data_IF_015466820150
#
_entry.id   IF_015466820150
#
_cell.length_a   1.000
_cell.length_b   1.000
_cell.length_c   1.000
_cell.angle_alpha   90.00
_cell.angle_beta   90.00
_cell.angle_gamma   90.00
#
_symmetry.space_group_name_H-M   'P 1'
#
loop_
_entity.id
_entity.type
_entity.pdbx_description
1 polymer ?
#
# COMPACT_ATOMS: atom_id res chain seq x y z
N UNK A 1 1.70 -23.31 26.56
CA UNK A 1 2.58 -22.77 25.33
C UNK A 1 3.69 -24.03 25.07
N UNK A 2 4.31 -23.83 23.86
CA UNK A 2 5.70 -24.92 23.51
C UNK A 2 6.62 -24.03 23.05
N UNK A 3 7.63 -23.87 23.81
CA UNK A 3 8.63 -23.36 23.81
C UNK A 3 10.04 -23.68 23.05
N UNK A 4 10.95 -23.65 21.85
CA UNK A 4 12.06 -24.06 21.53
C UNK A 4 13.27 -23.50 22.12
N UNK A 5 13.76 -24.09 22.13
CA UNK A 5 15.29 -23.39 22.91
C UNK A 5 16.34 -24.27 22.32
N UNK A 6 17.24 -23.17 20.84
CA UNK A 6 18.39 -23.68 20.54
C UNK A 6 19.81 -22.79 21.10
N UNK A 7 20.73 -23.85 21.01
CA UNK A 7 22.03 -23.58 21.68
C UNK A 7 22.88 -24.30 20.77
N UNK A 8 24.36 -23.81 20.59
CA UNK A 8 25.77 -24.42 20.15
C UNK A 8 26.22 -24.92 21.34
N UNK A 9 25.25 -25.43 22.56
CA UNK A 9 25.40 -25.93 23.84
C UNK A 9 24.53 -27.38 24.32
N UNK A 10 23.50 -27.41 23.37
CA UNK A 10 22.46 -28.16 23.05
C UNK A 10 22.63 -29.22 21.73
N UNK A 11 22.21 -30.59 22.15
CA UNK A 11 22.14 -31.23 21.02
C UNK A 11 21.68 -30.76 19.75
N UNK A 12 21.97 -31.25 18.27
CA UNK A 12 21.54 -30.53 16.97
C UNK A 12 19.85 -30.08 17.07
N UNK A 13 18.48 -31.09 17.59
CA UNK A 13 17.13 -30.77 17.93
C UNK A 13 16.95 -29.96 18.73
N UNK A 14 17.34 -28.92 19.58
CA UNK A 14 16.85 -28.29 20.33
C UNK A 14 16.16 -29.06 21.73
N UNK A 15 15.88 -28.02 22.25
CA UNK A 15 14.96 -28.00 23.70
C UNK A 15 13.74 -28.09 23.25
N UNK A 16 12.52 -28.84 23.77
CA UNK A 16 11.11 -28.35 23.43
C UNK A 16 10.16 -28.26 24.95
N UNK A 17 9.65 -27.06 25.47
CA UNK A 17 9.15 -27.09 26.76
C UNK A 17 8.00 -26.96 26.87
N UNK A 18 7.28 -27.22 27.23
CA UNK A 18 5.61 -27.09 27.80
C UNK A 18 5.52 -26.31 28.57
N UNK A 19 5.39 -24.89 28.71
CA UNK A 19 5.58 -23.74 29.74
C UNK A 19 4.03 -22.93 29.62
N UNK A 20 3.76 -22.54 30.62
CA UNK A 20 2.60 -21.41 31.10
C UNK A 20 2.80 -20.23 30.82
N UNK A 21 2.00 -19.59 29.89
CA UNK A 21 2.25 -17.42 29.59
C UNK A 21 2.15 -16.62 30.56
N UNK A 22 2.26 -17.34 31.84
CA UNK A 22 2.20 -16.83 33.10
C UNK A 22 3.22 -17.17 34.37
N UNK A 23 4.32 -17.86 33.36
CA UNK A 23 5.19 -18.09 34.03
C UNK A 23 6.43 -16.63 33.82
N UNK A 24 7.15 -16.51 35.18
CA UNK A 24 8.26 -16.04 35.10
C UNK A 24 9.63 -16.64 34.26
N UNK A 25 10.13 -15.67 33.90
CA UNK A 25 11.50 -15.85 33.10
C UNK A 25 12.62 -16.55 33.98
N UNK A 26 12.77 -16.15 35.16
CA UNK A 26 13.53 -16.63 36.45
C UNK A 26 12.99 -18.14 36.41
N UNK A 27 11.36 -18.42 36.21
CA UNK A 27 11.12 -19.89 36.60
C UNK A 27 11.72 -20.66 35.22
N UNK A 28 11.41 -19.71 33.70
CA UNK A 28 11.89 -20.60 32.81
C UNK A 28 13.54 -20.78 32.90
N UNK A 29 14.07 -20.32 33.25
CA UNK A 29 15.83 -20.30 33.26
C UNK A 29 16.04 -21.63 34.15
N UNK A 30 14.97 -21.56 35.70
CA UNK A 30 15.60 -22.90 36.56
C UNK A 30 14.91 -24.03 35.92
N UNK A 31 13.99 -23.35 35.08
CA UNK A 31 13.12 -25.39 34.37
C UNK A 31 14.31 -25.67 33.08
N UNK A 32 14.67 -24.92 31.97
CA UNK A 32 15.69 -24.96 31.55
C UNK A 32 17.10 -25.57 32.00
N UNK A 33 17.56 -25.12 33.19
CA UNK A 33 18.69 -25.72 33.86
C UNK A 33 18.07 -26.91 34.55
N UNK A 34 16.96 -26.99 35.04
CA UNK A 34 16.83 -29.10 35.15
C UNK A 34 16.70 -29.95 34.41
N UNK A 35 16.03 -29.47 33.29
CA UNK A 35 15.83 -30.10 31.79
C UNK A 35 17.79 -30.39 31.05
N UNK A 36 18.41 -29.79 31.07
CA UNK A 36 19.89 -29.87 30.87
C UNK A 36 20.83 -30.57 31.92
N UNK A 37 20.36 -31.02 32.85
CA UNK A 37 21.31 -31.72 33.91
C UNK A 37 21.90 -30.88 34.79
N UNK A 38 21.41 -29.08 35.02
CA UNK A 38 22.46 -28.49 35.47
C UNK A 38 23.90 -28.15 34.98
N UNK A 39 23.82 -28.88 33.51
CA UNK A 39 25.27 -28.13 32.82
C UNK A 39 25.72 -26.84 32.98
N UNK A 40 24.48 -25.83 32.91
CA UNK A 40 24.27 -24.33 33.06
C UNK A 40 23.58 -23.99 33.94
N UNK A 41 24.03 -23.24 34.89
CA UNK A 41 23.32 -22.43 35.87
C UNK A 41 22.54 -21.28 35.69
N UNK A 42 21.30 -20.80 36.08
CA UNK A 42 20.12 -19.94 35.53
C UNK A 42 20.93 -18.93 35.45
N UNK A 43 21.82 -18.54 36.26
CA UNK A 43 22.72 -16.95 36.60
C UNK A 43 23.80 -16.65 35.53
N UNK A 44 23.57 -17.87 34.90
CA UNK A 44 24.49 -18.09 33.67
C UNK A 44 23.94 -17.90 32.16
N UNK A 45 22.45 -18.28 31.85
CA UNK A 45 21.78 -18.31 30.89
C UNK A 45 21.42 -16.69 30.35
N UNK A 46 21.76 -17.03 28.91
CA UNK A 46 21.37 -15.03 28.77
C UNK A 46 20.18 -15.66 27.46
N UNK A 47 18.95 -15.84 27.39
CA UNK A 47 18.21 -16.36 26.66
C UNK A 47 17.57 -15.06 25.55
N UNK A 48 18.08 -15.32 24.05
CA UNK A 48 17.91 -14.07 23.15
C UNK A 48 16.89 -14.94 22.35
N UNK A 49 15.97 -13.43 22.08
CA UNK A 49 14.86 -13.68 20.73
C UNK A 49 14.84 -12.46 20.10
N UNK A 50 15.20 -13.50 18.29
CA UNK A 50 15.46 -12.23 17.41
C UNK A 50 16.60 -11.16 17.82
N UNK A 51 17.49 -12.10 18.17
CA UNK A 51 19.00 -10.88 18.57
C UNK A 51 19.01 -10.01 19.74
N UNK A 52 17.26 -10.06 20.56
CA UNK A 52 17.10 -8.97 21.53
C UNK A 52 17.43 -10.41 23.15
N UNK A 53 18.33 -9.52 24.00
CA UNK A 53 18.30 -9.84 25.44
C UNK A 53 17.04 -9.91 26.24
N UNK A 54 16.65 -11.64 26.67
CA UNK A 54 15.33 -11.30 27.76
C UNK A 54 16.21 -11.37 29.26
N UNK A 55 16.22 -10.01 29.63
CA UNK A 55 17.40 -9.84 30.67
C UNK A 55 16.13 -9.58 31.88
N UNK A 56 14.93 -9.44 32.32
CA UNK A 56 13.96 -9.08 33.19
C UNK A 56 13.39 -10.20 33.67
N UNK A 57 13.99 -11.00 34.70
CA UNK A 57 13.77 -11.95 35.51
C UNK A 57 12.36 -12.27 36.19
N UNK A 58 11.64 -11.07 36.19
CA UNK A 58 10.54 -10.99 37.20
C UNK A 58 8.87 -10.87 36.10
N UNK A 59 8.96 -10.15 35.08
CA UNK A 59 8.26 -10.46 34.05
C UNK A 59 8.01 -12.02 33.66
N UNK A 60 6.61 -11.66 33.14
CA UNK A 60 6.28 -12.99 32.63
C UNK A 60 6.17 -13.45 31.28
N UNK A 61 6.11 -14.70 30.76
CA UNK A 61 6.81 -14.71 29.31
C UNK A 61 5.71 -14.07 28.03
N UNK A 62 4.26 -13.81 28.64
CA UNK A 62 3.73 -13.40 27.86
C UNK A 62 3.63 -11.42 27.98
N UNK A 63 4.32 -10.96 29.00
CA UNK A 63 4.61 -9.70 29.22
C UNK A 63 5.91 -9.18 28.51
N UNK A 64 6.58 -10.55 28.52
CA UNK A 64 8.14 -10.73 27.30
C UNK A 64 7.83 -11.06 25.81
N UNK A 65 6.28 -10.86 25.80
CA UNK A 65 5.95 -11.13 24.07
C UNK A 65 5.91 -11.99 23.56
N UNK A 66 6.26 -13.62 24.26
CA UNK A 66 6.32 -14.68 23.99
C UNK A 66 4.99 -15.63 23.41
N UNK A 67 5.49 -15.83 22.28
CA UNK A 67 3.69 -16.53 21.18
C UNK A 67 4.24 -17.87 21.77
N UNK A 68 3.46 -19.08 21.43
CA UNK A 68 3.22 -20.42 20.98
C UNK A 68 4.18 -21.08 20.03
N UNK A 69 4.93 -21.73 20.20
CA UNK A 69 6.30 -22.06 19.44
C UNK A 69 7.50 -21.00 18.55
N UNK A 70 7.51 -20.30 19.90
CA UNK A 70 8.54 -18.63 19.54
C UNK A 70 9.57 -19.76 19.83
N UNK A 71 11.30 -19.60 19.40
CA UNK A 71 12.03 -19.80 19.35
C UNK A 71 13.39 -18.88 20.43
N UNK A 72 13.41 -19.92 21.29
CA UNK A 72 14.73 -18.56 21.93
C UNK A 72 16.16 -19.49 22.19
N UNK A 73 17.11 -18.74 21.79
CA UNK A 73 18.53 -18.71 21.55
C UNK A 73 19.53 -18.87 22.66
N UNK A 74 19.74 -19.57 23.47
CA UNK A 74 20.18 -19.78 24.60
C UNK A 74 21.79 -20.21 24.56
N UNK A 75 22.44 -18.70 25.06
CA UNK A 75 23.88 -18.53 24.99
C UNK A 75 24.38 -17.86 26.37
N UNK A 76 25.83 -18.63 26.82
CA UNK A 76 26.84 -18.11 28.22
C UNK A 76 27.53 -17.34 27.92
N UNK A 77 27.99 -16.40 28.53
CA UNK A 77 28.66 -15.46 28.53
C UNK A 77 30.06 -16.01 28.04
N UNK A 78 31.08 -17.16 28.00
CA UNK A 78 31.45 -18.02 27.50
C UNK A 78 31.35 -17.98 25.71
N UNK A 79 30.46 -18.17 25.13
CA UNK A 79 30.13 -18.67 24.48
C UNK A 79 29.52 -16.97 23.24
N UNK A 80 29.06 -16.06 24.48
CA UNK A 80 29.25 -14.72 23.72
C UNK A 80 30.81 -14.67 23.40
N UNK A 81 31.29 -14.80 24.29
CA UNK A 81 32.63 -14.57 23.73
C UNK A 81 33.62 -14.90 22.86
N UNK A 82 33.50 -15.75 22.68
CA UNK A 82 34.02 -16.53 21.56
C UNK A 82 33.35 -15.92 20.28
N UNK A 83 32.10 -15.82 20.32
CA UNK A 83 31.61 -15.12 19.54
C UNK A 83 32.05 -13.62 19.13
N UNK A 84 32.39 -13.27 19.98
CA UNK A 84 32.96 -11.75 19.70
C UNK A 84 34.66 -11.70 19.15
N UNK A 85 35.06 -13.12 19.62
CA UNK A 85 36.83 -13.21 19.35
C UNK A 85 36.53 -13.81 17.78
N UNK A 86 35.72 -14.39 17.40
CA UNK A 86 35.89 -15.11 16.36
C UNK A 86 35.72 -13.69 15.19
N UNK A 87 34.72 -12.57 15.53
CA UNK A 87 34.36 -11.19 14.75
C UNK A 87 35.45 -10.55 15.17
N UNK A 88 36.24 -10.36 15.89
CA UNK A 88 37.56 -9.67 16.01
C UNK A 88 38.79 -9.90 15.33
N UNK A 89 38.97 -11.82 15.28
CA UNK A 89 39.75 -12.16 14.32
C UNK A 89 39.52 -11.86 12.94
N UNK A 90 38.52 -11.80 12.71
CA UNK A 90 38.14 -11.28 11.30
C UNK A 90 38.47 -9.71 11.08
N UNK A 91 38.91 -9.20 11.54
CA UNK A 91 39.07 -7.51 11.29
C UNK A 91 40.14 -7.01 11.41
N UNK A 92 40.97 -7.68 11.63
CA UNK A 92 42.33 -7.40 12.00
C UNK A 92 43.82 -8.50 11.16
N UNK A 93 44.28 -8.18 10.26
CA UNK A 93 45.43 -8.60 9.45
C UNK A 93 45.33 -8.11 8.02
N UNK A 94 46.76 -7.84 7.81
CA UNK A 94 46.96 -6.63 6.36
C UNK A 94 47.11 -7.87 5.13
N UNK A 95 46.76 -7.25 4.41
CA UNK A 95 47.07 -7.73 3.08
C UNK A 95 48.51 -7.49 2.09
N UNK A 96 48.71 -8.74 1.81
CA UNK A 96 49.67 -8.75 0.19
C UNK A 96 50.06 -10.92 0.10
N UNK A 97 49.58 -11.31 -1.28
CA UNK A 97 50.06 -12.44 -1.76
C UNK A 97 50.28 -13.46 -1.22
N UNK A 98 49.10 -14.60 -2.24
CA UNK A 98 49.41 -15.85 -2.06
C UNK A 98 48.54 -16.82 -1.20
N UNK A 99 47.04 -17.35 -1.67
CA UNK A 99 47.38 -18.74 -1.82
C UNK A 99 45.72 -19.28 -0.84
N UNK A 100 45.20 -19.69 -0.84
CA UNK A 100 44.24 -21.18 -1.14
C UNK A 100 44.33 -21.66 0.11
N UNK A 101 43.20 -21.80 0.90
CA UNK A 101 42.43 -22.87 1.53
C UNK A 101 41.29 -22.20 2.26
N UNK A 102 40.04 -22.52 2.08
CA UNK A 102 38.98 -22.75 2.70
C UNK A 102 38.35 -21.59 3.96
N UNK A 103 37.39 -20.91 3.89
CA UNK A 103 36.03 -20.85 4.95
C UNK A 103 35.43 -19.34 4.79
N UNK A 104 34.76 -19.07 3.49
CA UNK A 104 33.22 -19.28 3.66
C UNK A 104 32.60 -18.94 2.30
N UNK A 105 32.24 -20.32 2.15
CA UNK A 105 31.12 -21.38 0.83
C UNK A 105 29.81 -19.83 1.79
N UNK A 106 29.55 -19.13 1.88
CA UNK A 106 28.12 -18.42 2.11
C UNK A 106 27.64 -19.12 0.61
N UNK A 107 26.94 -19.74 0.78
CA UNK A 107 25.86 -20.53 0.22
C UNK A 107 27.01 -21.14 -1.31
N UNK A 108 27.17 -22.38 -0.97
CA UNK A 108 27.41 -23.54 -2.19
C UNK A 108 26.58 -23.54 -3.42
N UNK A 109 27.48 -23.28 -4.55
CA UNK A 109 26.26 -23.45 -6.00
C UNK A 109 25.35 -24.35 -5.69
N UNK A 110 26.36 -25.80 -4.85
CA UNK A 110 25.31 -26.92 -5.19
C UNK A 110 24.31 -26.94 -4.12
N UNK A 111 24.26 -26.43 -2.75
CA UNK A 111 23.44 -26.55 -2.63
C UNK A 111 21.81 -25.40 -2.70
N UNK A 112 22.18 -24.07 -3.52
CA UNK A 112 21.76 -23.89 -4.14
C UNK A 112 20.78 -24.37 -5.84
N UNK A 113 22.04 -25.21 -6.52
CA UNK A 113 21.12 -26.12 -7.40
C UNK A 113 20.70 -27.21 -7.08
N UNK A 114 20.57 -27.70 -4.97
CA UNK A 114 19.37 -29.33 -4.89
C UNK A 114 18.24 -28.34 -4.35
N UNK A 115 18.50 -27.40 -3.73
CA UNK A 115 17.37 -26.40 -3.67
C UNK A 115 16.40 -26.17 -4.69
N UNK A 116 16.80 -25.91 -5.95
CA UNK A 116 16.25 -25.42 -7.04
C UNK A 116 15.75 -26.78 -7.78
N UNK A 117 16.41 -28.45 -7.67
CA UNK A 117 15.91 -29.41 -8.33
C UNK A 117 14.64 -29.88 -7.06
N UNK A 118 14.66 -29.59 -5.55
CA UNK A 118 13.68 -29.93 -5.04
C UNK A 118 12.02 -28.97 -4.84
N UNK A 119 12.17 -28.20 -5.55
CA UNK A 119 11.14 -26.94 -5.76
C UNK A 119 10.63 -26.78 -7.57
N UNK A 120 9.94 -27.08 -7.35
CA UNK A 120 9.43 -27.15 -9.17
C UNK A 120 8.56 -25.76 -9.55
N UNK A 121 8.22 -24.61 -8.66
CA UNK A 121 8.26 -23.41 -9.21
C UNK A 121 9.24 -22.52 -8.90
N UNK A 122 10.22 -22.53 -8.23
CA UNK A 122 11.28 -22.19 -8.51
C UNK A 122 11.30 -22.54 -9.68
N UNK A 123 11.67 -23.67 -10.15
CA UNK A 123 12.37 -24.07 -11.37
C UNK A 123 11.46 -23.39 -12.85
N UNK A 124 10.29 -23.57 -12.54
CA UNK A 124 9.50 -22.86 -13.14
C UNK A 124 9.68 -20.75 -13.63
N UNK A 125 9.82 -20.35 -12.80
CA UNK A 125 10.26 -18.89 -12.73
C UNK A 125 11.83 -18.65 -13.26
N UNK A 126 12.26 -19.95 -12.45
CA UNK A 126 14.38 -19.75 -13.81
C UNK A 126 14.16 -20.28 -15.06
N UNK A 127 13.21 -20.93 -15.65
CA UNK A 127 13.09 -21.38 -16.78
C UNK A 127 12.78 -20.15 -17.80
N UNK A 128 11.91 -19.81 -17.15
CA UNK A 128 11.34 -18.09 -17.82
C UNK A 128 12.05 -16.57 -17.42
N UNK A 129 12.69 -16.27 -16.55
CA UNK A 129 13.48 -15.86 -16.53
C UNK A 129 15.55 -15.73 -17.03
N UNK A 130 15.62 -17.08 -16.72
CA UNK A 130 17.42 -17.42 -17.30
C UNK A 130 17.09 -18.94 -17.54
N UNK A 131 17.23 -19.12 -19.04
CA UNK A 131 16.43 -20.37 -19.65
C UNK A 131 18.01 -21.28 -19.63
N UNK A 132 19.16 -20.30 -19.86
CA UNK A 132 20.62 -21.08 -19.55
C UNK A 132 21.31 -21.63 -18.62
N UNK A 133 20.31 -21.04 -17.62
CA UNK A 133 21.12 -21.77 -15.92
C UNK A 133 20.20 -22.58 -15.56
N UNK A 134 18.80 -22.89 -16.00
CA UNK A 134 17.97 -23.54 -15.94
C UNK A 134 18.11 -24.76 -16.41
N UNK A 135 18.63 -24.88 -17.90
CA UNK A 135 19.75 -26.13 -18.61
C UNK A 135 20.50 -26.94 -17.85
N UNK A 136 21.49 -26.19 -17.05
CA UNK A 136 22.20 -26.17 -16.57
C UNK A 136 22.31 -26.60 -15.01
N UNK A 137 21.33 -26.77 -14.69
CA UNK A 137 20.83 -27.44 -13.31
C UNK A 137 20.99 -28.86 -12.94
N UNK A 138 20.97 -29.75 -13.90
CA UNK A 138 21.30 -31.05 -14.10
C UNK A 138 23.08 -31.13 -13.87
N UNK A 139 23.53 -30.01 -14.58
CA UNK A 139 25.28 -30.53 -14.76
C UNK A 139 25.95 -29.22 -13.39
N UNK A 140 26.15 -30.07 -12.27
CA UNK A 140 26.69 -29.76 -11.68
C UNK A 140 28.22 -28.63 -11.53
N UNK A 141 28.83 -28.93 -13.28
CA UNK A 141 30.30 -28.07 -13.15
C UNK A 141 29.52 -27.32 -14.03
N UNK A 142 28.34 -27.19 -14.88
CA UNK A 142 28.53 -25.77 -16.15
C UNK A 142 27.60 -25.25 -14.75
N UNK A 143 26.19 -25.72 -13.84
CA UNK A 143 25.62 -24.86 -13.18
C UNK A 143 26.69 -23.65 -12.50
N UNK A 144 27.66 -24.37 -11.79
CA UNK A 144 28.62 -23.90 -10.78
C UNK A 144 29.47 -22.59 -11.69
N UNK A 145 29.86 -22.87 -12.73
CA UNK A 145 30.33 -22.05 -13.92
C UNK A 145 29.63 -20.45 -14.31
N UNK A 146 27.99 -21.03 -14.60
CA UNK A 146 27.48 -20.10 -15.11
C UNK A 146 26.33 -19.46 -13.94
N UNK A 147 26.41 -19.84 -12.38
CA UNK A 147 26.02 -19.03 -11.15
C UNK A 147 26.99 -18.06 -10.83
N UNK A 148 28.79 -18.20 -11.07
CA UNK A 148 29.42 -17.87 -10.69
C UNK A 148 29.68 -16.46 -11.65
N UNK A 149 29.29 -16.91 -12.74
CA UNK A 149 29.63 -15.57 -14.04
C UNK A 149 27.98 -14.73 -13.89
N UNK A 150 27.06 -15.29 -13.10
CA UNK A 150 26.25 -14.47 -13.01
C UNK A 150 25.88 -13.51 -11.86
N UNK A 151 26.93 -14.13 -10.30
CA UNK A 151 26.96 -13.49 -9.56
C UNK A 151 27.66 -11.86 -9.54
N UNK A 152 29.23 -12.50 -10.27
CA UNK A 152 30.02 -12.02 -10.75
C UNK A 152 29.60 -10.46 -11.43
N UNK A 153 28.92 -10.97 -12.21
CA UNK A 153 28.17 -9.42 -13.01
C UNK A 153 26.90 -8.78 -12.27
N UNK A 154 26.18 -9.68 -11.37
CA UNK A 154 25.63 -8.80 -10.30
C UNK A 154 26.23 -7.84 -9.36
N UNK A 155 27.25 -8.32 -8.52
CA UNK A 155 28.05 -7.75 -8.22
C UNK A 155 28.68 -6.37 -8.50
N UNK A 156 29.18 -6.82 -9.81
CA UNK A 156 29.53 -5.29 -10.62
C UNK A 156 28.78 -4.04 -10.71
N UNK A 157 27.66 -4.82 -11.41
CA UNK A 157 26.57 -4.12 -11.33
C UNK A 157 26.01 -3.15 -10.03
N UNK A 158 25.98 -3.72 -8.92
CA UNK A 158 25.50 -3.41 -7.69
C UNK A 158 26.54 -2.36 -7.15
N UNK A 159 27.94 -2.81 -7.51
CA UNK A 159 28.90 -1.80 -7.33
C UNK A 159 29.24 -0.51 -8.05
N UNK A 160 28.62 -0.92 -9.39
CA UNK A 160 28.62 0.61 -10.13
C UNK A 160 26.94 1.50 -9.72
N UNK A 161 26.53 1.10 -9.56
CA UNK A 161 25.27 1.81 -8.95
C UNK A 161 25.56 2.54 -7.60
N UNK A 162 26.30 1.55 -6.40
CA UNK A 162 26.82 2.38 -5.70
C UNK A 162 27.90 3.48 -5.62
N UNK A 163 28.92 3.56 -6.75
CA UNK A 163 29.88 4.52 -7.01
C UNK A 163 29.05 5.99 -7.48
N UNK A 164 27.91 5.21 -8.55
CA UNK A 164 27.15 6.54 -8.99
C UNK A 164 26.52 7.21 -8.22
N UNK A 165 25.61 6.31 -7.10
CA UNK A 165 25.09 7.00 -5.75
C UNK A 165 26.29 7.97 -5.12
N UNK A 166 27.14 7.48 -4.65
CA UNK A 166 28.39 7.89 -3.76
C UNK A 166 28.84 9.54 -5.01
N UNK A 167 29.30 9.23 -6.05
CA UNK A 167 29.43 10.16 -7.30
C UNK A 167 28.29 11.38 -6.99
N UNK A 168 26.85 11.00 -7.08
CA UNK A 168 25.89 11.91 -6.41
C UNK A 168 25.99 12.18 -5.06
N UNK A 169 26.37 11.58 -4.56
CA UNK A 169 26.28 12.58 -3.13
C UNK A 169 27.74 13.29 -2.92
N UNK A 170 28.81 13.26 -3.41
CA UNK A 170 29.88 14.06 -2.95
C UNK A 170 29.70 15.82 -3.30
N UNK A 171 29.01 15.89 -4.26
CA UNK A 171 28.59 17.82 -4.10
C UNK A 171 27.15 17.19 -3.67
N UNK A 172 26.91 17.56 -2.61
CA UNK A 172 25.47 17.93 -1.96
C UNK A 172 24.87 19.22 -2.02
N UNK A 173 25.67 20.34 -2.98
CA UNK A 173 25.54 21.53 -3.72
C UNK A 173 24.55 21.63 -5.04
N UNK A 174 24.95 21.06 -5.87
CA UNK A 174 24.75 20.36 -7.13
C UNK A 174 23.01 19.97 -6.96
N UNK A 175 23.07 20.91 -8.01
CA UNK A 175 21.47 21.30 -8.03
C UNK A 175 21.19 19.96 -8.96
N UNK A 176 21.63 19.51 -9.52
CA UNK A 176 21.40 18.60 -11.15
C UNK A 176 21.55 17.23 -10.31
N UNK A 177 22.95 17.03 -8.85
CA UNK A 177 22.96 15.59 -8.42
C UNK A 177 21.80 15.62 -7.66
N UNK A 178 21.10 16.73 -6.91
CA UNK A 178 20.06 16.84 -5.90
C UNK A 178 18.83 16.50 -6.60
N UNK A 179 18.47 17.08 -8.04
CA UNK A 179 17.41 16.81 -8.71
C UNK A 179 17.57 15.23 -9.23
N UNK A 180 18.85 14.39 -9.27
CA UNK A 180 18.72 13.55 -9.86
C UNK A 180 18.62 12.57 -8.37
N UNK A 181 18.60 12.99 -6.98
CA UNK A 181 18.50 11.86 -6.32
C UNK A 181 17.12 12.45 -5.68
N UNK A 182 16.20 12.91 -6.06
CA UNK A 182 14.81 13.27 -5.82
C UNK A 182 13.96 12.67 -6.53
N UNK A 183 14.63 12.67 -7.70
CA UNK A 183 13.75 11.57 -8.68
C UNK A 183 14.30 10.23 -8.61
N UNK A 184 15.47 9.60 -8.50
CA UNK A 184 15.26 8.69 -7.80
C UNK A 184 14.13 7.83 -6.45
N UNK A 185 14.86 8.86 -5.49
CA UNK A 185 13.74 9.06 -4.21
C UNK A 185 12.29 8.72 -4.70
N UNK A 186 11.79 9.34 -5.70
CA UNK A 186 10.48 9.34 -6.13
C UNK A 186 10.17 8.35 -6.49
N UNK A 187 10.93 7.71 -7.66
CA UNK A 187 10.81 6.92 -7.99
C UNK A 187 10.80 5.64 -7.58
N UNK A 188 11.54 5.02 -6.31
CA UNK A 188 11.27 4.82 -5.32
C UNK A 188 10.23 4.35 -4.31
N UNK A 189 9.97 5.47 -3.93
CA UNK A 189 8.62 5.75 -3.33
C UNK A 189 7.15 5.31 -3.89
N UNK A 190 7.25 5.86 -5.37
CA UNK A 190 6.05 5.40 -6.26
C UNK A 190 6.44 3.71 -6.83
N UNK A 191 7.35 3.19 -6.71
CA UNK A 191 7.09 1.66 -6.47
C UNK A 191 6.37 0.82 -5.35
N UNK A 192 7.39 1.64 -4.28
CA UNK A 192 6.91 0.96 -3.20
C UNK A 192 5.63 1.23 -2.85
N UNK A 193 4.61 2.00 -3.19
CA UNK A 193 3.24 2.17 -2.70
C UNK A 193 2.43 1.74 -3.85
N UNK A 194 3.21 1.24 -5.27
CA UNK A 194 2.99 0.60 -6.08
C UNK A 194 2.57 -1.29 -5.56
N UNK A 195 3.62 -1.56 -4.80
CA UNK A 195 3.92 -3.36 -4.55
C UNK A 195 3.05 -3.27 -3.76
N UNK A 196 2.76 -2.00 -2.48
CA UNK A 196 1.89 -2.01 -1.47
C UNK A 196 0.33 -1.61 -1.81
N UNK A 197 -0.16 -1.48 -3.06
CA UNK A 197 -1.76 -1.62 -3.31
C UNK A 197 -1.72 -2.52 -4.18
N UNK A 198 -0.42 -3.42 -4.58
CA UNK A 198 -0.48 -4.89 -5.15
C UNK A 198 -0.66 -5.92 -4.16
N UNK A 199 -0.48 -5.75 -3.20
CA UNK A 199 -0.40 -6.39 -2.13
C UNK A 199 -1.53 -6.51 -1.38
N UNK A 200 -2.07 -5.52 -0.74
CA UNK A 200 -3.05 -4.85 -0.17
C UNK A 200 -4.40 -4.64 -0.31
N UNK A 201 -4.21 -4.18 -1.98
CA UNK A 201 -5.63 -3.41 -2.85
C UNK A 201 -5.39 -4.18 -3.89
N UNK A 202 -5.47 -4.94 -4.43
CA UNK A 202 -5.81 -5.70 -5.44
C UNK A 202 -6.67 -5.56 -6.69
N UNK A 203 -7.84 -5.05 -5.53
CA UNK A 203 -9.01 -4.59 -6.87
C UNK A 203 -8.62 -3.30 -7.11
N UNK A 204 -7.73 -2.19 -6.46
CA UNK A 204 -7.78 -0.40 -7.84
C UNK A 204 -7.37 -0.92 -8.88
N UNK A 205 -6.50 -2.33 -8.94
CA UNK A 205 -6.27 -2.53 -10.71
C UNK A 205 -7.00 -3.48 -11.51
N UNK A 206 -8.13 -3.45 -10.53
CA UNK A 206 -9.33 -4.03 -11.58
C UNK A 206 -10.00 -3.22 -12.18
N UNK A 207 -10.32 -3.35 -13.26
CA UNK A 207 -11.84 -2.97 -14.37
C UNK A 207 -12.83 -3.15 -13.24
N UNK A 208 -13.72 -2.40 -12.47
CA UNK A 208 -15.10 -1.86 -12.07
C UNK A 208 -15.88 -2.09 -13.21
N UNK A 209 -16.51 -3.25 -13.21
CA UNK A 209 -17.51 -3.26 -14.31
C UNK A 209 -18.96 -2.53 -13.56
N UNK A 210 -19.58 -1.65 -15.01
CA UNK A 210 -20.80 -0.69 -14.74
C UNK A 210 -21.67 -1.51 -14.39
N UNK A 211 -22.84 -0.84 -13.78
CA UNK A 211 -24.02 -1.20 -13.25
C UNK A 211 -24.88 -1.38 -14.64
N UNK A 212 -25.69 -2.27 -14.73
CA UNK A 212 -26.78 -2.81 -15.86
C UNK A 212 -27.51 -3.51 -15.39
N UNK A 213 -28.82 -2.86 -15.49
CA UNK A 213 -30.01 -4.08 -15.42
C UNK A 213 -30.70 -4.36 -16.70
N UNK A 214 -31.34 -5.73 -16.58
CA UNK A 214 -32.26 -5.95 -17.71
C UNK A 214 -34.01 -5.39 -17.52
N UNK A 215 -34.23 -4.67 -18.56
CA UNK A 215 -35.47 -4.21 -18.08
C UNK A 215 -36.26 -4.51 -19.68
N UNK A 216 -37.78 -4.49 -20.15
CA UNK A 216 -38.62 -4.65 -21.34
C UNK A 216 -38.82 -3.21 -21.27
N UNK A 217 -38.80 -2.60 -22.83
CA UNK A 217 -39.82 -1.62 -22.98
C UNK A 217 -40.78 -1.40 -23.93
N UNK A 218 -41.85 -1.90 -23.69
CA UNK A 218 -42.51 -1.98 -25.22
C UNK A 218 -42.50 -3.78 -25.23
N UNK A 219 -41.87 -4.62 -24.75
CA UNK A 219 -41.60 -6.12 -24.42
C UNK A 219 -40.60 -6.08 -25.40
N UNK A 220 -39.83 -5.15 -25.30
CA UNK A 220 -38.60 -5.25 -26.04
C UNK A 220 -37.35 -5.59 -25.09
N UNK A 221 -36.45 -6.21 -24.70
CA UNK A 221 -35.65 -6.28 -23.80
C UNK A 221 -34.36 -5.22 -23.78
N UNK A 222 -34.13 -4.59 -23.03
CA UNK A 222 -33.06 -3.47 -23.41
C UNK A 222 -32.16 -3.75 -21.84
N UNK A 223 -30.98 -3.45 -22.05
CA UNK A 223 -29.48 -3.38 -21.01
C UNK A 223 -29.74 -2.00 -20.35
N UNK A 224 -30.70 -1.57 -19.42
CA UNK A 224 -30.32 -0.49 -19.03
C UNK A 224 -29.15 0.22 -18.14
N UNK A 225 -28.23 0.87 -18.60
CA UNK A 225 -27.37 1.61 -17.64
C UNK A 225 -28.11 2.36 -16.05
N UNK A 226 -27.47 2.10 -15.32
CA UNK A 226 -27.84 2.89 -13.78
C UNK A 226 -26.78 3.71 -13.72
N UNK A 227 -27.25 5.10 -13.37
CA UNK A 227 -25.97 6.14 -12.94
C UNK A 227 -26.87 6.92 -12.29
N UNK A 228 -26.50 7.67 -11.10
CA UNK A 228 -26.94 7.87 -10.00
C UNK A 228 -26.60 9.73 -10.14
N UNK A 229 -25.18 9.37 -10.98
CA UNK A 229 -24.59 10.89 -11.10
C UNK A 229 -25.52 11.77 -12.56
N UNK A 230 -25.82 10.98 -13.21
CA UNK A 230 -26.89 11.65 -14.17
C UNK A 230 -28.09 12.12 -13.92
N UNK A 231 -28.61 13.34 -13.99
CA UNK A 231 -29.92 14.45 -13.14
C UNK A 231 -31.48 13.27 -14.23
N UNK A 232 -31.23 12.80 -15.34
CA UNK A 232 -31.95 12.57 -16.11
C UNK A 232 -31.99 11.26 -17.11
N UNK A 233 -32.77 10.51 -16.92
CA UNK A 233 -33.26 9.56 -17.82
C UNK A 233 -32.99 9.82 -19.05
N UNK A 234 -32.09 8.79 -19.80
CA UNK A 234 -31.84 9.07 -21.12
C UNK A 234 -32.26 8.02 -22.53
N UNK A 235 -32.84 8.09 -23.60
CA UNK A 235 -32.93 6.90 -24.16
C UNK A 235 -32.31 7.30 -25.78
N UNK A 236 -31.46 6.15 -26.06
CA UNK A 236 -30.90 6.96 -27.56
C UNK A 236 -32.47 6.80 -28.62
N UNK A 237 -32.34 7.30 -29.61
CA UNK A 237 -32.72 7.53 -31.05
C UNK A 237 -33.50 5.98 -31.38
N UNK A 238 -32.12 5.06 -31.71
CA UNK A 238 -32.17 3.53 -32.02
C UNK A 238 -32.59 2.75 -31.05
N UNK A 239 -33.07 3.07 -30.08
CA UNK A 239 -33.42 2.38 -29.06
C UNK A 239 -34.94 2.61 -28.99
N UNK A 240 -35.39 3.86 -29.12
CA UNK A 240 -36.93 3.89 -29.29
C UNK A 240 -37.45 3.82 -30.57
N UNK A 241 -36.43 3.46 -31.25
CA UNK A 241 -37.35 3.01 -33.08
C UNK A 241 -36.92 1.48 -32.21
N UNK A 242 -36.90 0.79 -31.92
CA UNK A 242 -36.45 -0.39 -31.46
C UNK A 242 -37.83 -1.00 -30.85
N UNK A 243 -37.65 -0.10 -29.54
CA UNK A 243 -38.91 -0.16 -28.61
C UNK A 243 -40.70 0.27 -29.18
N UNK A 244 -40.34 0.62 -30.50
CA UNK A 244 -41.30 1.30 -31.34
C UNK A 244 -42.23 1.97 -30.07
N UNK A 245 -41.21 3.35 -29.77
CA UNK A 245 -41.87 4.62 -29.03
C UNK A 245 -41.78 5.53 -29.83
N UNK A 246 -41.10 5.95 -30.62
CA UNK A 246 -41.19 7.09 -31.61
C UNK A 246 -42.57 8.01 -31.67
N UNK A 247 -43.69 7.24 -31.62
CA UNK A 247 -44.71 8.12 -31.50
C UNK A 247 -44.76 9.24 -29.91
N UNK A 248 -44.54 8.20 -28.98
CA UNK A 248 -44.76 8.83 -27.98
C UNK A 248 -43.58 10.23 -27.67
N UNK A 249 -42.98 10.25 -28.34
CA UNK A 249 -41.81 11.89 -28.42
C UNK A 249 -42.14 12.35 -28.28
N UNK A 250 -42.75 13.89 -27.21
CA UNK A 250 -43.11 15.09 -27.27
C UNK A 250 -41.85 15.93 -28.22
N UNK A 251 -41.73 16.48 -29.61
CA UNK A 251 -40.79 16.93 -30.19
C UNK A 251 -40.84 18.79 -29.75
N UNK A 252 -42.27 19.46 -28.54
CA UNK A 252 -41.65 20.68 -28.50
C UNK A 252 -40.58 20.74 -27.58
N UNK A 253 -40.35 19.20 -26.79
CA UNK A 253 -38.97 19.55 -25.59
C UNK A 253 -37.49 19.27 -26.84
N UNK A 254 -37.98 19.07 -27.64
CA UNK A 254 -36.60 19.09 -29.03
C UNK A 254 -35.68 20.16 -27.95
N UNK A 255 -34.44 19.91 -28.90
CA UNK A 255 -33.66 20.90 -28.15
C UNK A 255 -32.26 20.18 -28.05
N UNK A 256 -30.98 22.06 -27.88
CA UNK A 256 -29.73 21.19 -27.97
C UNK A 256 -28.92 21.25 -26.25
N UNK A 257 -28.76 19.89 -25.86
CA UNK A 257 -27.76 19.62 -24.50
C UNK A 257 -26.99 19.92 -24.72
N UNK A 258 -26.63 21.16 -23.94
CA UNK A 258 -24.83 22.06 -23.48
C UNK A 258 -24.88 21.32 -22.38
N UNK A 259 -23.39 20.53 -21.96
CA UNK A 259 -23.02 20.23 -21.16
C UNK A 259 -21.71 19.31 -21.32
N UNK A 260 -21.48 18.53 -21.09
CA UNK A 260 -20.10 17.49 -21.32
C UNK A 260 -19.95 17.19 -23.27
N UNK A 261 -20.55 18.14 -23.96
CA UNK A 261 -20.81 17.74 -25.11
C UNK A 261 -22.09 18.21 -25.95
N UNK A 262 -21.97 18.57 -27.15
CA UNK A 262 -23.55 19.05 -27.90
C UNK A 262 -24.03 17.61 -28.34
N UNK A 263 -25.23 17.42 -27.62
CA UNK A 263 -26.04 16.69 -28.14
C UNK A 263 -27.21 17.21 -28.02
N UNK A 264 -28.20 16.68 -29.33
CA UNK A 264 -29.22 17.19 -30.16
C UNK A 264 -30.36 16.22 -29.38
N UNK A 265 -31.05 16.74 -28.39
CA UNK A 265 -32.69 16.14 -28.11
C UNK A 265 -33.63 16.02 -28.96
N UNK A 266 -34.05 15.07 -29.54
CA UNK A 266 -35.08 14.72 -30.38
C UNK A 266 -36.98 15.08 -30.24
N UNK A 267 -36.52 15.14 -28.25
CA UNK A 267 -37.54 15.29 -27.43
C UNK A 267 -37.97 14.10 -26.16
N UNK A 268 -39.17 14.69 -25.82
CA UNK A 268 -39.24 14.07 -24.25
C UNK A 268 -40.30 12.64 -24.39
N UNK A 269 -40.24 12.13 -23.71
CA UNK A 269 -41.38 10.91 -23.71
C UNK A 269 -42.00 10.77 -21.83
N UNK A 270 -43.20 11.64 -22.27
CA UNK A 270 -43.62 11.94 -20.83
C UNK A 270 -43.99 10.45 -19.72
N UNK A 271 -44.40 9.83 -20.02
CA UNK A 271 -45.00 8.48 -19.78
C UNK A 271 -44.64 7.38 -20.58
N UNK A 272 -44.39 6.72 -20.45
CA UNK A 272 -44.11 5.19 -20.76
C UNK A 272 -43.98 4.09 -19.67
N UNK A 273 -44.15 2.85 -19.99
CA UNK A 273 -44.45 1.66 -19.08
C UNK A 273 -43.31 0.84 -19.15
N UNK A 274 -41.87 0.53 -18.73
CA UNK A 274 -40.94 -0.49 -18.21
C UNK A 274 -41.00 -1.19 -17.41
N UNK A 275 -40.99 -2.30 -17.86
CA UNK A 275 -40.81 -3.33 -17.52
C UNK A 275 -39.09 -3.93 -16.63
N UNK A 276 -39.73 -4.28 -15.35
CA UNK A 276 -38.35 -4.58 -13.90
C UNK A 276 -38.37 -5.28 -13.47
N UNK A 277 -38.19 -6.67 -13.92
CA UNK A 277 -38.72 -8.13 -13.19
C UNK A 277 -39.53 -8.27 -13.57
N UNK A 278 -40.78 -8.21 -12.65
CA UNK A 278 -42.54 -8.59 -12.99
C UNK A 278 -42.86 -7.22 -12.76
N UNK A 279 -42.44 -5.83 -12.33
CA UNK A 279 -43.19 -4.60 -12.01
C UNK A 279 -43.04 -3.78 -13.56
N UNK A 280 -44.23 -3.29 -13.59
CA UNK A 280 -44.27 -2.17 -14.49
C UNK A 280 -44.18 -0.73 -14.32
N UNK A 281 -43.29 0.01 -14.15
CA UNK A 281 -42.42 1.28 -13.96
C UNK A 281 -42.98 1.94 -14.41
N UNK A 282 -43.83 3.44 -13.96
CA UNK A 282 -44.00 4.46 -15.54
C UNK A 282 -43.00 5.42 -15.25
N UNK A 283 -41.98 5.78 -16.14
CA UNK A 283 -41.08 6.05 -16.27
C UNK A 283 -41.19 7.70 -17.27
N UNK A 284 -40.61 8.33 -17.20
CA UNK A 284 -40.09 9.45 -18.38
C UNK A 284 -38.58 9.62 -18.85
N UNK A 285 -38.17 10.46 -20.06
CA UNK A 285 -37.22 10.20 -20.36
C UNK A 285 -37.23 10.90 -21.95
N UNK A 286 -35.25 11.31 -21.62
CA UNK A 286 -35.71 12.13 -22.58
C UNK A 286 -34.58 11.40 -23.67
N UNK A 287 -35.43 11.49 -24.77
CA UNK A 287 -34.44 11.29 -26.24
C UNK A 287 -33.13 11.84 -27.17
N UNK A 288 -32.64 11.16 -26.88
CA UNK A 288 -31.36 12.13 -27.06
C UNK A 288 -30.34 11.24 -28.01
N UNK A 289 -29.62 11.69 -29.29
CA UNK A 289 -28.24 11.75 -29.79
C UNK A 289 -27.02 11.88 -29.17
N UNK A 290 -26.18 10.77 -29.29
CA UNK A 290 -24.89 10.83 -29.24
C UNK A 290 -24.25 10.55 -27.80
N UNK A 291 -25.36 9.46 -27.18
CA UNK A 291 -24.64 8.47 -26.13
C UNK A 291 -24.45 6.82 -26.38
N UNK A 292 -23.51 6.41 -26.02
CA UNK A 292 -22.96 5.20 -26.41
C UNK A 292 -23.77 4.04 -25.46
N UNK A 293 -24.96 4.47 -25.07
CA UNK A 293 -26.14 3.41 -24.03
C UNK A 293 -27.63 3.92 -24.52
N UNK A 294 -28.27 2.37 -24.71
CA UNK A 294 -29.28 2.54 -25.11
C UNK A 294 -30.06 2.99 -24.41
N UNK A 295 -30.42 2.91 -23.20
CA UNK A 295 -31.18 3.53 -21.88
C UNK A 295 -30.08 3.89 -20.87
N UNK A 296 -30.30 5.04 -20.08
CA UNK A 296 -29.79 5.52 -19.22
C UNK A 296 -30.45 5.61 -17.93
N UNK A 297 -30.45 5.21 -16.69
CA UNK A 297 -31.37 5.37 -16.13
C UNK A 297 -30.86 6.47 -14.83
N UNK A 298 -31.53 7.28 -15.00
CA UNK A 298 -30.97 8.16 -14.12
C UNK A 298 -31.66 8.81 -12.11
N UNK A 299 -30.95 9.52 -12.28
CA UNK A 299 -31.17 9.86 -10.61
C UNK A 299 -32.55 10.26 -10.69
N UNK A 300 -33.29 11.01 -11.68
CA UNK A 300 -34.91 11.49 -11.28
C UNK A 300 -35.48 10.56 -11.39
N UNK A 301 -35.71 8.83 -11.99
CA UNK A 301 -36.31 8.16 -12.34
C UNK A 301 -35.97 6.51 -10.89
N UNK A 302 -34.60 7.36 -10.58
CA UNK A 302 -34.36 5.96 -9.32
C UNK A 302 -34.78 6.83 -8.06
N UNK A 303 -35.16 7.95 -8.14
CA UNK A 303 -35.53 8.83 -6.82
C UNK A 303 -37.38 8.47 -6.63
N UNK A 304 -37.82 8.81 -7.78
CA UNK A 304 -39.08 8.65 -7.84
C UNK A 304 -39.29 7.05 -7.79
N UNK A 305 -39.29 6.16 -8.09
CA UNK A 305 -39.56 4.68 -7.54
C UNK A 305 -38.62 4.18 -6.66
N UNK A 306 -38.07 5.14 -5.70
CA UNK A 306 -37.27 4.84 -4.08
C UNK A 306 -36.39 3.87 -3.98
N UNK A 307 -35.24 3.70 -5.33
CA UNK A 307 -34.84 2.86 -5.93
C UNK A 307 -33.64 2.41 -4.70
N UNK A 308 -33.15 1.40 -4.21
CA UNK A 308 -32.10 1.41 -3.53
C UNK A 308 -31.08 0.74 -4.27
N UNK A 309 -29.66 1.01 -4.77
CA UNK A 309 -28.49 0.75 -5.30
C UNK A 309 -28.13 -0.33 -4.04
N UNK A 310 -28.34 -1.60 -4.19
CA UNK A 310 -27.22 -2.46 -3.37
C UNK A 310 -26.19 -3.59 -3.61
N UNK A 311 -25.08 -2.66 -3.72
CA UNK A 311 -23.49 -3.11 -4.01
C UNK A 311 -22.90 -4.42 -3.49
N UNK A 312 -23.73 -4.19 -2.22
CA UNK A 312 -23.16 -5.86 -1.25
C UNK A 312 -23.31 -7.32 -1.71
N UNK A 313 -24.82 -6.98 -1.98
CA UNK A 313 -25.71 -8.01 -2.85
C UNK A 313 -25.91 -7.94 -4.19
N UNK A 314 -25.18 -7.11 -4.96
CA UNK A 314 -25.19 -6.99 -6.55
C UNK A 314 -26.69 -6.93 -7.06
N UNK A 315 -27.23 -6.26 -6.42
CA UNK A 315 -28.94 -5.84 -6.22
C UNK A 315 -29.11 -4.49 -6.54
N UNK A 316 -30.57 -4.44 -7.80
CA UNK A 316 -31.15 -2.89 -7.82
C UNK A 316 -32.24 -3.37 -7.45
N UNK A 317 -32.76 -2.47 -6.49
CA UNK A 317 -34.15 -2.79 -5.73
C UNK A 317 -34.81 -1.45 -6.03
N UNK A 318 -36.25 -2.07 -6.02
CA UNK A 318 -37.49 -0.97 -6.28
C UNK A 318 -38.70 -1.49 -5.53
N UNK A 319 -39.26 -1.33 -4.50
CA UNK A 319 -40.12 -1.94 -3.66
C UNK A 319 -39.47 -2.77 -3.02
N UNK A 320 -40.51 -4.19 -3.43
CA UNK A 320 -40.29 -5.72 -3.19
C UNK A 320 -39.86 -5.85 -4.29
N UNK A 321 -39.32 -5.48 -5.69
CA UNK A 321 -38.67 -6.26 -6.42
C UNK A 321 -37.08 -6.27 -6.20
N UNK A 322 -36.27 -6.92 -6.36
CA UNK A 322 -34.76 -6.92 -6.51
C UNK A 322 -34.35 -7.76 -8.16
N UNK A 323 -33.47 -7.37 -8.49
CA UNK A 323 -33.09 -7.73 -10.02
C UNK A 323 -31.77 -7.82 -9.60
N UNK A 324 -30.73 -8.39 -10.39
CA UNK A 324 -29.23 -8.54 -9.95
C UNK A 324 -29.09 -7.11 -11.14
N UNK A 325 -27.69 -7.43 -10.96
CA UNK A 325 -26.71 -6.34 -12.22
C UNK A 325 -26.29 -7.10 -12.83
N UNK A 326 -26.14 -6.60 -14.44
CA UNK A 326 -25.69 -8.10 -15.14
C UNK A 326 -23.84 -8.27 -14.85
N UNK A 327 -24.01 -9.33 -14.91
CA UNK A 327 -22.04 -9.75 -15.03
C UNK A 327 -21.33 -9.31 -15.92
N UNK A 328 -20.08 -8.99 -16.22
CA UNK A 328 -19.43 -7.66 -16.91
C UNK A 328 -19.47 -8.28 -18.41
N UNK A 329 -19.48 -9.96 -18.36
CA UNK A 329 -20.17 -10.68 -19.74
C UNK A 329 -20.75 -10.38 -20.78
N UNK A 330 -22.09 -9.68 -19.89
CA UNK A 330 -23.12 -9.40 -20.61
C UNK A 330 -23.73 -8.27 -20.54
N UNK A 331 -23.12 -7.37 -19.90
CA UNK A 331 -22.91 -5.78 -20.62
C UNK A 331 -21.92 -5.49 -21.59
N UNK A 332 -23.15 -4.42 -22.15
CA UNK A 332 -22.56 -3.99 -23.60
C UNK A 332 -20.87 -3.32 -23.61
N UNK A 333 -20.20 -3.66 -24.73
CA UNK A 333 -18.89 -2.98 -24.28
C UNK A 333 -18.87 -1.35 -24.73
N UNK A 334 -19.89 -1.32 -25.21
CA UNK A 334 -20.03 0.37 -26.10
C UNK A 334 -19.40 1.25 -24.69
N UNK A 335 -19.22 1.37 -23.49
CA UNK A 335 -19.04 1.68 -22.62
C UNK A 335 -17.51 1.29 -21.94
N UNK A 336 -17.25 0.52 -22.82
CA UNK A 336 -15.53 0.53 -22.90
C UNK A 336 -15.46 1.81 -23.45
N UNK A 337 -14.89 2.74 -23.24
CA UNK A 337 -15.13 4.45 -23.56
C UNK A 337 -14.24 4.02 -25.10
N UNK A 338 -15.14 4.86 -25.84
CA UNK A 338 -15.05 5.60 -27.10
C UNK A 338 -13.12 5.61 -27.09
N UNK A 339 -12.42 4.54 -27.49
CA UNK A 339 -10.65 4.81 -27.34
C UNK A 339 -10.03 3.43 -26.47
N UNK A 340 -10.89 2.08 -26.29
CA UNK A 340 -10.60 1.21 -25.45
C UNK A 340 -9.76 0.32 -26.59
N UNK A 341 -9.29 0.67 -27.67
CA UNK A 341 -8.04 -0.17 -28.37
C UNK A 341 -7.10 0.79 -28.60
N UNK A 342 -7.76 2.39 -28.05
CA UNK A 342 -6.53 3.49 -28.48
C UNK A 342 -6.27 4.26 -27.06
N UNK A 343 -6.23 3.56 -26.07
CA UNK A 343 -5.82 4.15 -24.57
C UNK A 343 -4.66 4.31 -24.50
N UNK A 344 -3.96 5.56 -24.29
CA UNK A 344 -2.74 5.90 -24.72
C UNK A 344 -2.36 4.55 -23.45
N UNK A 345 -1.31 3.82 -23.61
CA UNK A 345 -0.95 2.96 -22.40
C UNK A 345 0.34 3.57 -22.33
N UNK A 346 0.54 3.93 -20.72
CA UNK A 346 1.74 4.74 -19.62
C UNK A 346 2.59 3.09 -19.14
N UNK A 347 4.13 3.58 -19.71
CA UNK A 347 4.95 2.71 -19.41
C UNK A 347 5.14 3.49 -17.56
N UNK A 348 4.94 2.68 -16.59
CA UNK A 348 5.23 2.68 -15.73
C UNK A 348 6.27 2.32 -15.31
N UNK A 349 6.73 1.86 -14.06
CA UNK A 349 8.16 1.25 -13.71
C UNK A 349 8.11 0.00 -13.64
N UNK A 350 9.84 -0.36 -14.09
CA UNK A 350 9.69 -1.70 -14.73
C UNK A 350 8.92 -2.21 -15.60
N UNK A 351 8.94 -1.01 -16.45
CA UNK A 351 7.79 -2.04 -18.02
C UNK A 351 6.49 -2.73 -17.69
N UNK A 352 5.38 -2.06 -16.62
CA UNK A 352 4.22 -2.33 -16.49
C UNK A 352 3.49 -1.53 -16.85
N UNK A 353 2.63 -2.14 -17.64
CA UNK A 353 1.85 -0.67 -19.02
C UNK A 353 0.20 -0.28 -18.07
N UNK A 354 -0.38 0.20 -17.74
CA UNK A 354 -1.24 1.05 -17.10
C UNK A 354 -2.14 2.08 -18.29
N UNK A 355 -3.30 1.40 -18.50
CA UNK A 355 -4.37 2.37 -18.84
C UNK A 355 -4.39 3.81 -18.46
N UNK A 356 -3.97 5.07 -19.09
CA UNK A 356 -4.03 6.27 -18.98
C UNK A 356 -5.12 7.16 -18.58
N UNK A 357 -6.10 6.63 -18.82
CA UNK A 357 -7.32 7.23 -18.34
C UNK A 357 -7.83 6.21 -17.69
N UNK A 358 -7.99 5.09 -17.68
CA UNK A 358 -8.67 3.84 -16.21
C UNK A 358 -7.78 3.26 -15.60
N UNK A 359 -6.17 3.77 -15.36
CA UNK A 359 -5.66 3.15 -14.66
C UNK A 359 -5.60 1.81 -14.06
N UNK A 360 -6.05 1.11 -15.09
CA UNK A 360 -6.17 -0.36 -15.26
C UNK A 360 -5.09 -1.02 -15.23
N UNK A 361 -4.41 -2.06 -14.89
CA UNK A 361 -3.27 -2.63 -15.04
C UNK A 361 -2.89 -3.25 -16.21
N UNK A 362 -2.77 -3.48 -17.42
CA UNK A 362 -2.94 -3.91 -18.29
C UNK A 362 -1.49 -5.00 -18.48
N UNK A 363 -0.45 -5.04 -18.12
CA UNK A 363 0.51 -5.67 -17.69
C UNK A 363 1.37 -5.14 -16.38
N UNK A 364 1.57 -6.50 -15.40
CA UNK A 364 2.29 -6.02 -14.36
C UNK A 364 3.53 -6.11 -14.53
N UNK A 365 3.86 -5.11 -13.93
CA UNK A 365 5.37 -4.63 -13.63
C UNK A 365 6.36 -6.17 -13.86
N UNK A 366 8.03 -5.86 -14.79
CA UNK A 366 8.83 -7.23 -14.27
C UNK A 366 8.99 -6.81 -13.13
N UNK A 367 8.28 -7.57 -12.11
CA UNK A 367 9.53 -8.04 -10.71
C UNK A 367 10.58 -8.48 -10.96
N UNK A 368 12.12 -7.83 -10.42
CA UNK A 368 13.04 -8.81 -9.99
C UNK A 368 12.53 -9.22 -8.70
N UNK A 369 12.40 -10.82 -8.61
CA UNK A 369 12.26 -11.28 -7.62
C UNK A 369 12.92 -11.42 -7.11
N UNK A 370 14.45 -10.47 -6.81
CA UNK A 370 15.31 -10.77 -5.86
C UNK A 370 15.54 -9.44 -5.18
N UNK A 371 14.37 -8.44 -4.41
CA UNK A 371 14.40 -7.62 -3.26
C UNK A 371 14.65 -8.92 -1.96
N UNK A 372 15.78 -8.89 -1.22
CA UNK A 372 15.76 -8.85 0.04
C UNK A 372 16.29 -8.11 0.73
N UNK A 373 15.01 -7.29 0.80
CA UNK A 373 15.83 -6.30 1.89
C UNK A 373 14.82 -6.55 3.14
N UNK A 374 14.89 -5.93 4.58
CA UNK A 374 13.85 -6.06 5.90
C UNK A 374 13.21 -4.82 5.59
N UNK A 375 11.90 -4.88 5.34
CA UNK A 375 10.46 -4.66 4.98
C UNK A 375 10.44 -3.49 6.29
N UNK A 376 10.39 -2.19 6.38
CA UNK A 376 10.22 -1.63 7.61
C UNK A 376 8.58 -1.25 7.46
N UNK A 377 7.64 -1.36 8.13
CA UNK A 377 6.58 -1.07 8.08
C UNK A 377 6.90 0.62 8.94
N UNK A 378 6.06 1.68 8.38
CA UNK A 378 5.95 2.71 9.02
C UNK A 378 4.47 2.87 9.43
N UNK A 379 4.59 2.70 10.77
CA UNK A 379 3.45 2.78 11.75
C UNK A 379 3.02 2.06 13.14
N UNK A 380 3.80 2.87 13.99
CA UNK A 380 3.75 2.55 15.31
C UNK A 380 4.75 3.12 16.34
N UNK A 381 4.79 3.99 17.29
CA UNK A 381 4.88 4.67 18.00
C UNK A 381 6.73 4.64 18.69
N UNK A 382 7.70 5.78 18.99
CA UNK A 382 8.45 5.89 19.72
C UNK A 382 8.54 6.55 21.27
N UNK A 383 9.45 5.70 21.98
CA UNK A 383 9.65 6.27 23.03
C UNK A 383 11.36 6.06 23.49
N UNK A 384 11.93 7.42 23.61
CA UNK A 384 13.62 7.60 23.45
C UNK A 384 14.01 7.30 25.23
N UNK A 385 14.93 6.59 25.31
CA UNK A 385 16.48 6.88 26.28
C UNK A 385 17.93 6.97 25.97
N UNK A 386 18.72 7.62 25.99
CA UNK A 386 20.30 7.64 25.90
C UNK A 386 20.98 7.56 26.98
N UNK A 387 22.70 7.29 26.79
CA UNK A 387 23.45 7.68 27.18
C UNK A 387 24.99 7.45 26.15
N UNK A 388 25.98 8.16 26.60
CA UNK A 388 27.08 8.57 25.56
C UNK A 388 28.44 7.99 25.88
N UNK A 389 29.17 7.97 25.11
CA UNK A 389 30.50 9.14 25.18
C UNK A 389 31.88 9.42 23.83
N UNK A 390 31.72 10.01 23.53
CA UNK A 390 32.91 11.02 22.91
C UNK A 390 33.88 11.01 21.69
N UNK A 391 34.82 11.50 21.23
CA UNK A 391 35.15 13.01 20.51
C UNK A 391 35.19 13.88 19.74
N UNK A 392 34.89 15.45 19.97
CA UNK A 392 34.96 16.31 18.90
C UNK A 392 35.58 16.93 17.99
N UNK A 393 35.49 17.77 17.15
CA UNK A 393 35.43 18.97 17.52
C UNK A 393 34.87 20.37 16.81
N UNK A 394 33.90 21.19 17.31
CA UNK A 394 33.42 22.43 17.28
C UNK A 394 32.57 22.64 15.97
N UNK A 395 31.21 22.71 15.64
CA UNK A 395 30.30 24.04 15.54
C UNK A 395 28.98 23.25 15.41
N UNK A 396 27.76 24.13 15.96
CA UNK A 396 26.49 24.32 16.26
C UNK A 396 25.63 23.89 15.29
N UNK A 397 24.62 22.97 15.98
CA UNK A 397 23.55 22.01 15.77
C UNK A 397 22.27 22.51 15.66
N UNK A 398 21.43 22.18 14.18
CA UNK A 398 20.31 22.31 13.94
C UNK A 398 19.37 21.40 13.31
N UNK A 399 19.06 20.09 13.97
CA UNK A 399 17.88 19.42 12.84
C UNK A 399 16.83 18.45 13.75
N UNK A 400 15.68 18.77 13.68
CA UNK A 400 13.98 18.47 14.35
C UNK A 400 14.41 16.95 14.47
N UNK A 401 13.40 16.12 15.23
CA UNK A 401 12.33 15.43 14.85
C UNK A 401 11.05 15.46 15.05
N UNK A 402 9.78 14.92 14.57
CA UNK A 402 8.95 14.20 15.26
C UNK A 402 8.15 13.59 13.90
N UNK A 403 6.90 12.67 14.38
CA UNK A 403 5.43 12.95 14.31
C UNK A 403 5.02 12.06 15.76
N UNK A 404 3.73 11.82 16.40
CA UNK A 404 2.46 12.24 16.57
C UNK A 404 1.81 10.81 16.84
N UNK A 405 0.58 10.75 17.42
CA UNK A 405 -0.61 11.38 18.00
C UNK A 405 -1.50 11.18 19.33
N UNK A 406 -2.39 11.91 19.48
CA UNK A 406 -3.50 12.28 20.15
C UNK A 406 -3.98 11.60 21.80
N UNK A 407 -5.47 11.68 22.01
CA UNK A 407 -5.80 12.97 22.54
C UNK A 407 -6.32 12.71 24.43
N UNK A 408 -5.82 13.94 25.34
CA UNK A 408 -7.20 13.91 26.36
C UNK A 408 -7.00 15.21 26.90
N UNK A 409 -8.65 15.65 27.62
CA UNK A 409 -8.92 16.94 28.10
C UNK A 409 -7.76 18.15 28.95
N UNK A 410 -7.80 19.21 28.91
CA UNK A 410 -6.95 20.32 29.12
C UNK A 410 -6.87 20.45 30.68
N UNK A 411 -5.79 20.64 31.42
CA UNK A 411 -5.47 21.45 32.60
C UNK A 411 -5.03 22.87 31.89
N UNK A 412 -4.71 23.71 33.01
CA UNK A 412 -4.97 25.33 32.98
C UNK A 412 -3.95 25.95 31.90
N UNK A 413 -3.91 26.59 30.72
CA UNK A 413 -2.77 27.45 30.32
C UNK A 413 -2.03 28.79 31.79
N UNK A 414 -0.64 28.62 31.24
CA UNK A 414 0.09 29.89 31.87
C UNK A 414 0.15 30.21 30.98
N UNK A 415 -0.35 31.63 31.45
CA UNK A 415 -0.24 33.14 30.67
C UNK A 415 0.95 33.51 29.71
N UNK A 416 0.79 34.33 28.64
CA UNK A 416 1.43 35.49 28.28
C UNK A 416 2.21 35.10 27.37
N UNK A 417 2.36 35.16 25.85
CA UNK A 417 3.27 35.86 24.81
C UNK A 417 2.68 36.40 24.11
N UNK A 418 2.52 38.47 24.19
CA UNK A 418 1.57 39.12 23.29
C UNK A 418 2.84 39.14 22.51
N UNK A 419 1.61 39.08 21.00
CA UNK A 419 2.73 39.73 19.83
C UNK A 419 2.34 40.48 19.66
N UNK A 420 3.05 41.51 18.98
CA UNK A 420 2.30 42.98 18.42
C UNK A 420 1.89 42.52 17.35
N UNK A 421 0.93 43.16 16.87
CA UNK A 421 0.22 42.60 15.48
C UNK A 421 0.17 43.80 15.09
N UNK A 422 0.14 43.91 13.88
CA UNK A 422 0.27 45.40 12.84
C UNK A 422 -1.26 46.17 13.32
N UNK A 423 -1.31 47.56 13.19
CA UNK A 423 -2.79 47.81 13.87
C UNK A 423 -3.89 47.62 12.62
N UNK A 424 -3.57 48.02 11.50
CA UNK A 424 -4.61 47.92 10.29
C UNK A 424 -5.39 46.35 10.52
N UNK A 425 -4.59 45.33 10.67
CA UNK A 425 -5.35 43.86 10.88
C UNK A 425 -6.22 43.67 12.23
N UNK A 426 -5.94 44.53 12.93
CA UNK A 426 -6.81 44.66 14.64
C UNK A 426 -8.08 45.30 14.41
N UNK A 427 -7.74 46.54 13.40
CA UNK A 427 -8.76 47.72 12.74
C UNK A 427 -9.97 46.50 12.08
N UNK A 428 -9.63 46.17 11.37
CA UNK A 428 -10.14 44.88 10.34
C UNK A 428 -11.03 44.40 10.93
N UNK A 429 -10.82 43.18 11.67
CA UNK A 429 -11.57 42.44 12.85
C UNK A 429 -12.35 43.24 13.69
N UNK A 430 -12.39 44.46 13.98
CA UNK A 430 -12.94 45.11 15.10
C UNK A 430 -14.05 45.89 14.10
N UNK A 431 -13.82 46.38 12.68
CA UNK A 431 -14.95 46.97 11.74
C UNK A 431 -15.67 46.26 11.49
N UNK A 432 -15.38 44.48 11.60
CA UNK A 432 -16.50 43.42 11.77
C UNK A 432 -17.44 43.11 12.88
N UNK A 433 -16.93 43.99 13.86
CA UNK A 433 -18.14 43.97 15.36
C UNK A 433 -17.28 43.44 16.29
N UNK A 434 -16.39 42.87 16.25
CA UNK A 434 -15.37 42.23 17.64
C UNK A 434 -14.82 42.96 18.24
N UNK A 435 -14.52 42.92 19.52
CA UNK A 435 -13.62 43.95 20.15
C UNK A 435 -12.06 43.75 20.06
N UNK A 436 -11.60 44.62 20.17
CA UNK A 436 -9.59 44.66 20.08
C UNK A 436 -8.91 43.49 20.57
N UNK A 437 -9.57 43.23 21.96
CA UNK A 437 -9.20 42.06 22.52
C UNK A 437 -9.42 41.13 21.87
N UNK A 438 -10.70 40.25 21.28
CA UNK A 438 -11.04 38.85 20.49
C UNK A 438 -10.05 39.06 19.60
N UNK A 439 -10.16 40.44 18.68
CA UNK A 439 -9.26 40.45 17.16
C UNK A 439 -7.71 39.79 17.39
N UNK A 440 -7.00 40.78 18.54
CA UNK A 440 -6.03 40.29 18.72
C UNK A 440 -5.78 39.09 19.18
N UNK A 441 -6.53 38.50 20.00
CA UNK A 441 -6.30 37.52 20.54
C UNK A 441 -6.80 35.91 18.91
N UNK A 442 -7.68 36.08 18.01
CA UNK A 442 -7.49 35.85 17.30
C UNK A 442 -6.16 35.63 16.17
N UNK A 443 -6.21 36.65 16.29
CA UNK A 443 -4.92 37.04 15.30
C UNK A 443 -3.45 36.30 15.60
N UNK A 444 -3.53 36.61 17.18
CA UNK A 444 -2.37 35.08 17.79
C UNK A 444 -2.37 33.87 17.74
N UNK A 445 -3.76 33.19 17.47
CA UNK A 445 -4.14 32.17 17.41
C UNK A 445 -3.80 31.54 15.85
N UNK A 446 -4.24 32.79 14.76
CA UNK A 446 -3.86 32.71 13.36
C UNK A 446 -2.71 32.96 12.45
N UNK A 447 -1.69 33.15 13.60
CA UNK A 447 -0.35 33.56 13.39
C UNK A 447 -0.12 34.83 12.67
N UNK A 448 -0.41 35.92 12.74
CA UNK A 448 -1.23 36.98 12.50
C UNK A 448 -2.21 37.22 10.72
N UNK A 449 -2.55 35.66 10.29
CA UNK A 449 -3.65 36.08 9.33
C UNK A 449 -4.62 36.44 9.75
N UNK A 450 -5.13 37.25 8.82
CA UNK A 450 -6.81 37.68 9.09
C UNK A 450 -7.78 36.88 8.25
N UNK A 451 -7.92 36.47 7.63
CA UNK A 451 -8.73 35.43 7.20
C UNK A 451 -9.19 34.09 8.41
N UNK A 452 -8.08 33.71 8.41
CA UNK A 452 -8.01 32.63 9.43
C UNK A 452 -8.57 33.15 10.82
N UNK A 453 -7.91 34.74 11.51
CA UNK A 453 -8.44 35.58 12.36
C UNK A 453 -10.34 35.17 12.24
N UNK A 454 -10.83 35.68 11.32
CA UNK A 454 -12.19 36.12 11.08
C UNK A 454 -13.01 34.98 11.15
N UNK A 455 -12.52 34.10 10.09
CA UNK A 455 -13.08 32.29 10.19
C UNK A 455 -13.05 31.75 11.38
N UNK A 456 -12.13 32.01 12.71
CA UNK A 456 -12.04 31.38 13.96
C UNK A 456 -13.10 32.19 15.01
N UNK A 457 -13.51 33.60 14.41
CA UNK A 457 -14.22 34.64 15.21
C UNK A 457 -15.70 33.75 14.87
N UNK A 458 -15.90 33.92 13.90
CA UNK A 458 -17.56 33.53 13.26
C UNK A 458 -17.25 32.24 13.62
N UNK A 459 -17.06 31.22 13.59
CA UNK A 459 -17.05 29.67 13.83
C UNK A 459 -17.22 28.62 12.77
#
# INVERSE_FOLDING_TARGET
MILSIVSSLLPEDGLSLEVFPDFQLASLKTLIAEEIMNQITPDKMFLYRDGHLLADGEKTLQELGLVDHAVLELHTRESIQALRQAHRAATSGPAEEARNAGGDFMTDSEVIRLRLLGDQNMMSQLREQQPELAEAVNDPQRFSQIFQMLESRRRDAEREKQREIATLNDDPFNIDSQRRIEELIREEAVRENLQNALEYNPESFGRVTMLYVPVEVNGHPVKAFVDSGAQATIMSPKCAEECNIMRLIDRRFAGIAKGVGTAKILGRVHSAQIKLGDQYLPCSFTVMEGKDVDLLLGLDMLKRHQASINLKDNLLEFGETKIHFLPESECPRSFDAPGQEDEPVVEGPAGSLVGGQSGAMIRPPAVNPNFQGPGHTVGGPSVSESSASAPQPLLSQTTIPSPVPTPVNPPPLPSGRQTHHAPEKIEQLTSLGFSETEARQALNTANGDVELAASLLFG
#
